data_IF_795827176064
#
_entry.id   IF_795827176064
#
_cell.length_a   1.000
_cell.length_b   1.000
_cell.length_c   1.000
_cell.angle_alpha   90.00
_cell.angle_beta   90.00
_cell.angle_gamma   90.00
#
_symmetry.space_group_name_H-M   'P 1'
#
loop_
_entity.id
_entity.type
_entity.pdbx_description
1 polymer ?
#
# COMPACT_ATOMS: atom_id res chain seq x y z
N UNK A 1 -27.10 -33.37 -14.93
CA UNK A 1 -27.72 -33.14 -13.67
C UNK A 1 -27.04 -31.46 -13.10
N UNK A 2 -27.94 -30.80 -12.46
CA UNK A 2 -27.48 -29.41 -12.39
C UNK A 2 -26.99 -29.53 -11.15
N UNK A 3 -25.95 -28.92 -10.93
CA UNK A 3 -25.10 -28.63 -9.84
C UNK A 3 -25.42 -27.69 -8.35
N UNK A 4 -26.64 -27.78 -7.93
CA UNK A 4 -26.69 -26.90 -7.06
C UNK A 4 -26.13 -26.70 -5.86
N UNK A 5 -25.01 -27.10 -5.70
CA UNK A 5 -23.98 -27.23 -4.96
C UNK A 5 -23.40 -25.68 -4.90
N UNK A 6 -23.50 -24.88 -5.76
CA UNK A 6 -22.64 -24.24 -6.01
C UNK A 6 -23.70 -22.44 -5.27
N UNK A 7 -25.23 -23.08 -5.10
CA UNK A 7 -26.10 -21.75 -4.52
C UNK A 7 -25.62 -21.92 -2.54
N UNK A 8 -25.72 -20.94 -2.01
CA UNK A 8 -25.95 -20.72 -0.65
C UNK A 8 -27.57 -20.83 -0.40
N UNK A 9 -28.13 -21.33 0.74
CA UNK A 9 -29.35 -21.60 1.72
C UNK A 9 -30.62 -21.21 1.44
N UNK A 10 -30.15 -19.10 1.31
CA UNK A 10 -30.92 -18.03 0.99
C UNK A 10 -30.67 -18.59 -0.89
N UNK A 11 -30.21 -18.91 -1.41
CA UNK A 11 -30.04 -19.16 -3.03
C UNK A 11 -31.49 -19.91 -3.28
N UNK A 12 -30.99 -21.20 -2.92
CA UNK A 12 -32.07 -22.64 -2.88
C UNK A 12 -33.30 -22.62 -2.29
N UNK A 13 -33.73 -21.36 -1.23
CA UNK A 13 -34.98 -21.55 -1.01
C UNK A 13 -35.69 -20.32 -1.36
N UNK A 14 -34.88 -18.99 -2.62
CA UNK A 14 -35.47 -18.35 -3.37
C UNK A 14 -35.96 -19.53 -5.00
N UNK A 15 -34.94 -20.15 -5.21
CA UNK A 15 -34.96 -20.97 -6.29
C UNK A 15 -36.10 -22.07 -6.02
N UNK A 16 -36.55 -22.73 -4.77
CA UNK A 16 -37.18 -23.40 -4.70
C UNK A 16 -38.89 -22.83 -4.89
N UNK A 17 -38.97 -21.71 -4.47
CA UNK A 17 -40.12 -20.48 -4.30
C UNK A 17 -40.11 -20.28 -6.20
N UNK A 18 -39.65 -19.64 -6.57
CA UNK A 18 -39.74 -19.53 -7.91
C UNK A 18 -39.90 -20.91 -8.84
N UNK A 19 -40.10 -22.28 -8.04
CA UNK A 19 -40.43 -23.41 -9.00
C UNK A 19 -41.61 -23.70 -8.13
N UNK A 20 -42.04 -23.25 -7.27
CA UNK A 20 -43.43 -23.58 -6.22
C UNK A 20 -42.90 -24.75 -5.63
N UNK A 21 -41.91 -25.18 -4.88
CA UNK A 21 -40.89 -26.44 -4.24
C UNK A 21 -41.99 -25.76 -2.90
N UNK A 22 -42.31 -26.57 -1.98
CA UNK A 22 -42.43 -25.99 -0.44
C UNK A 22 -41.36 -26.78 0.27
N UNK A 23 -40.71 -26.05 0.46
CA UNK A 23 -39.24 -26.50 1.00
C UNK A 23 -39.38 -27.02 2.76
N UNK A 24 -39.20 -28.56 3.33
CA UNK A 24 -39.37 -28.78 4.69
C UNK A 24 -37.91 -27.72 5.08
N UNK A 25 -37.81 -27.27 6.80
CA UNK A 25 -36.68 -26.81 7.44
C UNK A 25 -35.62 -28.60 7.52
N UNK A 26 -34.22 -27.78 6.40
CA UNK A 26 -33.40 -29.07 6.76
C UNK A 26 -32.27 -28.34 6.33
N UNK A 27 -31.10 -29.14 6.59
CA UNK A 27 -29.42 -28.87 5.91
C UNK A 27 -29.34 -28.75 4.12
N UNK A 28 -28.59 -28.20 4.09
CA UNK A 28 -28.28 -27.80 2.79
C UNK A 28 -28.71 -28.75 1.60
N UNK A 29 -27.92 -30.24 2.01
CA UNK A 29 -28.11 -31.26 0.82
C UNK A 29 -29.40 -32.17 0.88
N UNK A 30 -30.50 -31.74 1.94
CA UNK A 30 -31.62 -32.24 2.09
C UNK A 30 -32.54 -31.20 1.24
N UNK A 31 -32.40 -29.86 1.29
CA UNK A 31 -32.70 -29.40 1.07
C UNK A 31 -32.53 -29.32 -0.54
N UNK A 32 -31.79 -29.69 -1.06
CA UNK A 32 -31.37 -30.25 -2.83
C UNK A 32 -31.60 -31.05 -3.24
N UNK A 33 -31.83 -32.36 -2.12
CA UNK A 33 -32.84 -33.53 -2.33
C UNK A 33 -34.46 -33.69 -2.76
N UNK A 34 -34.68 -32.79 -1.69
CA UNK A 34 -36.13 -32.28 -1.94
C UNK A 34 -36.69 -31.46 -3.53
N UNK A 35 -35.48 -30.67 -3.86
CA UNK A 35 -35.08 -30.00 -5.06
C UNK A 35 -35.13 -30.99 -6.45
N UNK A 36 -34.56 -31.79 -6.23
CA UNK A 36 -34.04 -33.15 -7.24
C UNK A 36 -35.09 -33.50 -7.52
N UNK A 37 -36.13 -34.01 -6.53
CA UNK A 37 -36.94 -34.96 -6.13
C UNK A 37 -38.14 -34.25 -6.80
N UNK A 38 -38.61 -32.78 -7.20
CA UNK A 38 -39.77 -32.27 -7.89
C UNK A 38 -40.23 -32.52 -8.93
N UNK A 39 -38.73 -32.92 -9.53
CA UNK A 39 -39.40 -33.00 -11.13
C UNK A 39 -39.21 -31.83 -12.28
N UNK A 40 -38.18 -31.01 -11.72
CA UNK A 40 -38.16 -29.79 -12.41
C UNK A 40 -37.68 -30.15 -13.47
N UNK A 41 -37.78 -29.58 -14.92
CA UNK A 41 -36.76 -29.81 -15.99
C UNK A 41 -35.75 -29.07 -15.67
N UNK A 42 -34.77 -29.96 -16.28
CA UNK A 42 -33.55 -29.24 -15.97
C UNK A 42 -32.61 -28.02 -16.66
N UNK A 43 -32.93 -27.58 -17.95
CA UNK A 43 -32.97 -26.59 -18.48
C UNK A 43 -33.36 -25.42 -17.85
N UNK A 44 -34.52 -25.73 -16.66
CA UNK A 44 -35.67 -24.29 -16.25
C UNK A 44 -34.59 -24.31 -14.51
N UNK A 45 -33.80 -25.28 -13.89
CA UNK A 45 -32.59 -25.40 -13.08
C UNK A 45 -31.98 -24.71 -13.64
N UNK A 46 -31.28 -25.11 -14.71
CA UNK A 46 -30.26 -24.23 -15.30
C UNK A 46 -30.24 -22.68 -14.81
N UNK A 47 -30.80 -22.34 -16.03
CA UNK A 47 -31.19 -20.91 -15.87
C UNK A 47 -31.47 -20.27 -14.46
N UNK A 48 -32.08 -20.84 -13.80
CA UNK A 48 -32.23 -20.02 -12.53
C UNK A 48 -30.90 -20.34 -11.69
N UNK A 49 -30.19 -21.46 -11.79
CA UNK A 49 -29.00 -21.44 -10.99
C UNK A 49 -28.30 -20.17 -11.00
N UNK A 50 -28.03 -20.40 -12.98
CA UNK A 50 -27.20 -18.82 -13.54
C UNK A 50 -27.93 -17.63 -13.21
N UNK A 51 -28.99 -17.31 -13.02
CA UNK A 51 -29.42 -16.00 -12.34
C UNK A 51 -29.04 -15.79 -11.12
N UNK A 52 -29.09 -16.51 -10.30
CA UNK A 52 -28.91 -16.58 -8.93
C UNK A 52 -27.42 -16.45 -8.93
N UNK A 53 -26.63 -17.33 -9.35
CA UNK A 53 -25.18 -17.02 -9.18
C UNK A 53 -24.83 -15.88 -9.54
N UNK A 54 -25.28 -15.29 -10.72
CA UNK A 54 -24.98 -13.63 -11.58
C UNK A 54 -25.21 -12.81 -10.11
N UNK A 55 -26.70 -12.97 -9.51
CA UNK A 55 -27.04 -11.86 -8.24
C UNK A 55 -26.30 -12.15 -6.82
N UNK A 56 -25.49 -13.25 -6.65
CA UNK A 56 -25.05 -13.79 -5.50
C UNK A 56 -23.22 -12.83 -6.21
N UNK A 57 -22.90 -12.86 -7.25
CA UNK A 57 -21.59 -12.05 -7.72
C UNK A 57 -21.87 -10.45 -7.66
N UNK A 58 -23.15 -10.29 -8.16
CA UNK A 58 -23.76 -8.61 -8.34
C UNK A 58 -23.20 -7.96 -7.00
N UNK A 59 -24.23 -8.97 -5.80
CA UNK A 59 -24.32 -8.17 -4.45
C UNK A 59 -22.82 -8.22 -3.85
N UNK A 60 -21.83 -9.28 -4.03
CA UNK A 60 -20.19 -8.90 -3.59
C UNK A 60 -19.71 -7.56 -4.18
N UNK A 61 -20.04 -7.25 -5.26
CA UNK A 61 -19.39 -6.10 -5.88
C UNK A 61 -20.27 -4.90 -5.34
N UNK A 62 -21.27 -4.87 -5.03
CA UNK A 62 -22.41 -3.64 -4.00
C UNK A 62 -21.75 -3.80 -2.56
N UNK A 63 -21.14 -4.85 -2.10
CA UNK A 63 -21.04 -5.17 -0.77
C UNK A 63 -19.59 -3.98 -0.99
N UNK A 64 -18.69 -4.32 -2.05
CA UNK A 64 -17.01 -3.59 -2.13
C UNK A 64 -17.51 -2.48 -1.90
N UNK A 65 -18.24 -2.05 -2.97
CA UNK A 65 -18.91 -0.75 -3.45
C UNK A 65 -19.11 -0.28 -2.32
N UNK A 66 -19.69 -0.54 -1.08
CA UNK A 66 -20.32 0.35 -0.05
C UNK A 66 -19.45 0.58 1.18
N UNK A 67 -18.05 -0.50 0.75
CA UNK A 67 -17.11 -0.54 1.59
C UNK A 67 -16.44 0.89 1.21
N UNK A 68 -16.03 1.15 -0.13
CA UNK A 68 -15.59 2.50 -0.41
C UNK A 68 -16.55 3.66 -0.90
N UNK A 69 -16.92 4.16 0.19
CA UNK A 69 -17.24 5.41 -0.08
C UNK A 69 -16.16 6.63 -0.70
N UNK A 70 -16.34 6.10 -2.08
CA UNK A 70 -15.47 6.92 -2.94
C UNK A 70 -15.93 8.44 -3.26
N UNK A 71 -16.99 8.58 -3.30
CA UNK A 71 -17.68 10.67 -3.43
C UNK A 71 -16.85 11.07 -2.21
N UNK A 72 -17.23 10.15 -0.87
CA UNK A 72 -16.71 11.08 0.36
C UNK A 72 -15.19 11.20 0.95
N UNK A 73 -14.53 10.16 0.21
CA UNK A 73 -12.98 9.98 0.53
C UNK A 73 -12.75 11.21 -0.86
N UNK A 74 -13.13 11.36 -1.93
CA UNK A 74 -12.63 12.38 -2.98
C UNK A 74 -13.25 13.19 -2.56
N UNK A 75 -14.15 14.09 -1.43
CA UNK A 75 -14.35 15.35 -1.07
C UNK A 75 -13.26 15.49 0.23
N UNK A 76 -12.99 14.62 0.67
CA UNK A 76 -12.11 14.50 2.03
C UNK A 76 -10.84 15.00 1.19
N UNK A 77 -10.36 14.22 0.06
CA UNK A 77 -9.01 14.74 -0.33
C UNK A 77 -9.26 16.08 -1.22
N UNK A 78 -10.24 16.24 -1.80
CA UNK A 78 -10.18 17.94 -2.11
C UNK A 78 -10.03 18.78 -1.08
N UNK A 79 -10.68 18.81 0.13
CA UNK A 79 -10.63 19.28 1.32
C UNK A 79 -9.20 19.27 2.07
N UNK A 80 -8.34 18.42 1.87
CA UNK A 80 -7.05 18.63 2.73
C UNK A 80 -6.09 18.90 1.54
N UNK A 81 -6.30 18.83 0.26
CA UNK A 81 -5.39 19.74 -0.89
C UNK A 81 -5.42 21.35 -0.32
N UNK A 82 -6.62 21.76 -0.31
CA UNK A 82 -7.02 22.81 -0.32
C UNK A 82 -6.80 23.81 1.07
N UNK A 83 -6.65 22.88 2.42
CA UNK A 83 -6.15 23.08 3.00
C UNK A 83 -4.55 22.76 3.55
N UNK A 84 -3.89 22.28 2.58
CA UNK A 84 -2.57 21.81 2.15
C UNK A 84 -2.12 23.35 1.24
N UNK A 85 -2.73 24.16 0.30
CA UNK A 85 -2.60 24.97 0.09
C UNK A 85 -2.94 26.10 0.79
N UNK A 86 -3.22 26.31 1.33
CA UNK A 86 -3.52 27.61 2.21
C UNK A 86 -2.18 28.03 3.28
N UNK A 87 -1.74 26.09 3.96
CA UNK A 87 -0.65 26.17 4.72
C UNK A 87 0.93 26.36 3.89
N UNK A 88 0.90 26.11 2.58
CA UNK A 88 2.18 26.39 1.89
C UNK A 88 2.21 27.45 1.78
N UNK A 89 0.78 28.54 1.33
CA UNK A 89 0.88 29.99 1.34
C UNK A 89 1.24 30.86 2.42
N UNK A 90 0.50 30.25 3.95
CA UNK A 90 0.95 30.36 4.95
C UNK A 90 2.47 30.58 5.64
N UNK A 91 3.53 29.36 5.56
CA UNK A 91 4.36 28.65 5.35
C UNK A 91 5.37 29.91 4.23
N UNK A 92 4.83 29.71 3.06
CA UNK A 92 5.70 30.78 2.09
C UNK A 92 5.80 32.68 2.57
N UNK A 93 4.56 32.85 3.20
CA UNK A 93 4.42 34.41 3.89
C UNK A 93 5.43 34.16 4.94
N UNK A 94 5.29 33.63 5.86
CA UNK A 94 6.35 33.34 7.27
C UNK A 94 7.85 33.71 6.62
N UNK A 95 8.52 33.09 5.64
CA UNK A 95 9.53 32.22 4.86
C UNK A 95 9.71 33.55 4.38
N UNK A 96 8.93 34.58 3.61
CA UNK A 96 9.39 35.54 3.08
C UNK A 96 9.56 37.23 3.96
N UNK A 97 8.45 36.60 5.21
CA UNK A 97 8.71 37.88 6.30
C UNK A 97 10.03 38.15 7.74
N UNK A 98 10.10 36.66 7.46
CA UNK A 98 11.21 36.29 8.92
C UNK A 98 12.54 36.00 8.49
N UNK A 99 12.43 35.10 7.61
CA UNK A 99 13.72 34.98 7.06
C UNK A 99 14.88 35.86 6.40
N UNK A 100 16.44 36.03 6.78
CA UNK A 100 17.24 35.91 6.23
C UNK A 100 17.52 35.96 4.99
N UNK A 101 18.06 36.25 4.34
CA UNK A 101 18.28 36.56 2.30
C UNK A 101 19.01 35.05 2.27
N UNK A 102 19.98 34.82 3.02
CA UNK A 102 20.64 33.61 2.59
C UNK A 102 19.85 32.41 2.69
N UNK A 103 18.76 32.27 3.74
CA UNK A 103 17.95 31.22 4.05
C UNK A 103 16.72 31.38 3.28
N UNK A 104 16.68 32.69 2.45
CA UNK A 104 15.23 32.02 1.44
C UNK A 104 16.21 32.05 -0.01
N UNK A 105 17.17 31.75 -0.33
CA UNK A 105 17.94 31.45 -1.72
C UNK A 105 17.72 29.85 -1.20
N UNK A 106 17.96 28.92 -0.60
CA UNK A 106 18.25 27.61 -0.24
C UNK A 106 16.33 26.75 -0.25
N UNK A 107 15.86 27.29 -0.11
CA UNK A 107 14.12 27.41 -0.47
C UNK A 107 13.91 27.32 -1.72
N UNK A 108 14.17 28.27 -2.52
CA UNK A 108 13.62 28.57 -4.04
C UNK A 108 14.81 27.45 -4.78
N UNK A 109 15.72 27.06 -4.56
CA UNK A 109 16.51 25.78 -5.01
C UNK A 109 15.91 24.88 -5.03
N UNK A 110 14.64 24.19 -4.24
CA UNK A 110 13.83 23.15 -4.25
C UNK A 110 12.54 23.68 -5.08
N UNK A 111 12.59 24.49 -5.96
CA UNK A 111 10.90 24.33 -7.10
C UNK A 111 11.53 23.56 -7.85
N UNK A 112 10.47 21.67 -7.48
CA UNK A 112 10.46 20.75 -7.77
C UNK A 112 9.31 20.71 -9.06
N UNK A 113 10.09 21.73 -10.34
CA UNK A 113 9.13 21.14 -11.48
C UNK A 113 9.83 21.02 -12.66
N UNK A 114 10.02 19.97 -13.17
CA UNK A 114 10.76 18.83 -14.28
C UNK A 114 12.19 18.46 -13.78
N UNK A 115 11.64 17.24 -13.55
CA UNK A 115 13.27 16.38 -13.25
C UNK A 115 13.99 16.44 -15.15
N UNK A 116 15.21 16.61 -15.12
CA UNK A 116 15.89 15.54 -15.98
C UNK A 116 16.33 14.71 -14.48
N UNK A 117 16.55 13.58 -15.37
CA UNK A 117 17.44 12.62 -14.64
C UNK A 117 18.78 13.53 -14.74
N UNK A 118 19.59 13.82 -13.60
CA UNK A 118 20.63 14.18 -13.88
C UNK A 118 21.36 13.06 -12.45
N UNK A 119 22.20 12.47 -13.81
CA UNK A 119 22.83 10.98 -12.65
C UNK A 119 23.39 11.95 -11.24
N UNK A 120 22.99 11.22 -10.35
CA UNK A 120 23.30 11.18 -9.09
C UNK A 120 24.69 10.76 -9.03
N UNK A 121 25.49 12.00 -8.57
CA UNK A 121 26.86 11.86 -8.31
C UNK A 121 27.05 10.85 -6.65
N UNK A 122 26.41 9.44 -6.94
CA UNK A 122 26.17 9.01 -6.17
C UNK A 122 26.76 8.61 -4.63
N UNK A 123 28.33 9.15 -3.84
CA UNK A 123 28.83 9.21 -2.92
C UNK A 123 28.36 10.17 -2.55
N UNK A 124 28.28 11.27 -2.63
CA UNK A 124 27.90 12.82 -2.36
C UNK A 124 26.88 12.81 -1.57
N UNK A 125 25.96 12.14 -2.77
CA UNK A 125 24.56 12.20 -2.76
C UNK A 125 23.83 11.48 -0.84
N UNK A 126 24.73 10.02 -0.79
CA UNK A 126 24.74 9.18 0.02
C UNK A 126 24.53 9.87 1.34
N UNK A 127 25.59 10.89 1.41
CA UNK A 127 26.37 11.54 2.81
C UNK A 127 25.07 11.85 3.25
N UNK A 128 24.46 13.18 2.01
CA UNK A 128 22.91 13.76 2.45
C UNK A 128 22.13 13.40 2.88
N UNK A 129 21.83 12.19 1.93
CA UNK A 129 20.64 11.20 2.56
C UNK A 129 20.51 10.26 3.64
N UNK A 130 21.98 10.11 4.36
CA UNK A 130 22.17 9.41 5.71
C UNK A 130 21.87 10.56 6.70
N UNK A 131 22.31 11.94 6.41
CA UNK A 131 22.03 13.32 6.98
C UNK A 131 20.45 13.25 7.58
N UNK A 132 19.62 12.73 6.38
CA UNK A 132 18.38 13.30 6.31
C UNK A 132 17.38 12.25 6.84
N UNK A 133 17.97 11.30 6.60
CA UNK A 133 17.33 9.82 7.28
C UNK A 133 17.79 9.36 8.92
N UNK A 134 19.02 9.79 9.43
CA UNK A 134 19.32 9.23 10.54
C UNK A 134 19.36 10.86 11.31
N UNK A 135 18.68 11.16 12.36
CA UNK A 135 19.12 12.02 13.43
C UNK A 135 20.44 11.73 14.39
N UNK A 136 21.38 12.76 14.93
CA UNK A 136 21.88 12.12 15.41
C UNK A 136 21.85 10.73 16.86
N UNK A 137 22.64 10.55 17.11
CA UNK A 137 21.76 9.18 17.93
C UNK A 137 21.06 8.21 17.29
N UNK A 138 20.83 8.36 16.28
CA UNK A 138 20.01 7.29 15.73
C UNK A 138 20.87 5.74 14.68
N UNK A 139 20.34 4.88 15.29
CA UNK A 139 21.17 3.51 14.92
C UNK A 139 19.56 3.03 13.93
N UNK A 140 20.70 2.49 12.48
CA UNK A 140 20.44 1.81 11.66
C UNK A 140 21.37 0.69 11.34
N UNK A 141 20.30 -0.67 11.36
CA UNK A 141 21.14 -2.00 10.30
C UNK A 141 21.26 -1.31 9.30
N UNK A 142 22.51 -1.97 8.76
CA UNK A 142 22.80 -1.88 6.70
C UNK A 142 21.38 -2.64 6.23
N UNK A 143 20.99 -3.50 6.73
CA UNK A 143 19.88 -4.16 5.97
C UNK A 143 19.01 -3.40 5.90
N UNK A 144 18.62 -2.61 6.97
CA UNK A 144 17.47 -1.78 6.49
C UNK A 144 17.43 -0.64 5.90
N UNK A 145 18.58 -0.39 6.00
CA UNK A 145 19.32 0.90 5.08
C UNK A 145 18.99 0.06 3.47
N UNK A 146 19.04 -0.93 3.29
CA UNK A 146 18.84 -1.10 1.62
C UNK A 146 17.38 -1.58 1.39
N UNK A 147 16.51 -1.65 2.44
CA UNK A 147 15.44 -1.66 1.86
C UNK A 147 14.29 -0.74 1.78
N UNK A 148 15.21 0.53 1.73
CA UNK A 148 15.16 2.08 1.48
C UNK A 148 14.94 1.91 -0.06
N UNK A 149 13.19 2.62 -0.48
CA UNK A 149 13.03 2.21 -2.41
C UNK A 149 14.17 3.55 -2.57
N UNK A 150 14.87 4.17 -2.24
CA UNK A 150 15.70 4.98 -3.10
C UNK A 150 17.04 4.51 -3.34
N UNK A 151 17.44 3.53 -2.21
CA UNK A 151 18.71 2.95 -2.41
C UNK A 151 18.61 1.27 -2.83
N UNK A 152 17.48 1.31 -3.23
CA UNK A 152 17.31 -0.01 -4.04
C UNK A 152 18.02 -0.14 -5.10
N UNK A 153 18.07 0.79 -5.97
CA UNK A 153 18.69 0.92 -7.53
C UNK A 153 20.02 1.09 -7.03
N UNK A 154 20.56 1.36 -6.28
CA UNK A 154 22.21 1.38 -6.01
C UNK A 154 23.35 0.15 -5.93
N UNK A 155 23.85 -0.17 -6.78
CA UNK A 155 24.67 -1.25 -6.87
C UNK A 155 25.74 -1.60 -5.15
N UNK A 156 25.12 -2.42 -4.59
CA UNK A 156 25.92 -2.43 -2.82
C UNK A 156 27.46 -1.99 -2.58
N UNK A 157 28.36 -2.41 -3.58
CA UNK A 157 29.49 -1.77 -3.15
C UNK A 157 29.62 -0.54 -3.52
N UNK A 158 28.94 0.47 -4.25
CA UNK A 158 28.98 2.02 -4.03
C UNK A 158 28.27 2.52 -2.99
N UNK A 159 27.00 1.80 -2.30
CA UNK A 159 26.74 1.66 -0.83
C UNK A 159 27.84 1.73 0.05
N UNK A 160 28.59 0.34 -0.12
CA UNK A 160 29.32 -0.05 0.93
C UNK A 160 30.67 0.79 1.11
N UNK A 161 30.91 1.47 -0.62
CA UNK A 161 32.11 2.84 -0.84
C UNK A 161 31.47 4.34 0.35
N UNK A 162 30.50 4.33 -0.36
CA UNK A 162 29.98 5.32 0.55
C UNK A 162 30.37 5.41 2.23
N UNK A 163 29.41 4.16 2.80
CA UNK A 163 29.02 3.59 4.14
C UNK A 163 30.76 3.87 4.72
N UNK A 164 31.73 3.50 4.38
CA UNK A 164 32.93 3.64 4.32
C UNK A 164 33.46 4.92 4.80
N UNK A 165 33.12 5.76 3.44
CA UNK A 165 33.90 7.19 3.17
C UNK A 165 32.98 8.11 4.61
N UNK A 166 31.63 7.35 4.69
CA UNK A 166 31.06 8.21 5.80
C UNK A 166 31.61 8.10 7.62
N UNK A 167 32.19 6.85 7.54
CA UNK A 167 32.99 6.44 8.97
C UNK A 167 33.99 6.87 8.65
N UNK A 168 34.97 7.32 7.74
CA UNK A 168 36.19 8.01 7.72
C UNK A 168 36.04 9.13 7.98
N UNK A 169 34.98 9.99 7.48
CA UNK A 169 34.87 10.93 7.94
C UNK A 169 34.04 11.41 9.72
N UNK A 170 34.03 10.43 10.18
CA UNK A 170 33.15 10.57 11.97
C UNK A 170 31.92 10.63 11.97
N UNK A 171 31.15 10.48 10.92
CA UNK A 171 29.55 10.91 11.08
C UNK A 171 28.58 9.67 11.06
N UNK A 172 29.52 8.71 11.16
CA UNK A 172 28.24 7.42 11.72
C UNK A 172 29.54 6.65 12.12
N UNK A 173 29.48 5.80 13.16
CA UNK A 173 30.20 4.83 14.32
C UNK A 173 29.52 3.26 13.32
N UNK A 174 30.13 2.28 13.44
CA UNK A 174 30.11 1.06 13.22
C UNK A 174 30.38 -0.07 14.87
N UNK A 175 28.77 -0.29 14.88
CA UNK A 175 29.00 -1.25 16.14
C UNK A 175 28.32 -2.78 15.69
N UNK A 176 28.80 -3.42 16.26
CA UNK A 176 28.20 -4.95 16.33
C UNK A 176 26.86 -5.27 16.12
N UNK A 177 26.03 -5.90 15.72
CA UNK A 177 25.06 -5.74 15.91
C UNK A 177 23.90 -6.75 15.00
N UNK A 178 22.70 -7.08 15.02
CA UNK A 178 22.20 -8.21 14.05
C UNK A 178 22.25 -7.77 12.77
N UNK A 179 22.84 -7.78 12.18
CA UNK A 179 22.74 -7.64 10.51
C UNK A 179 23.48 -8.23 9.74
N UNK A 180 22.75 -8.77 8.53
CA UNK A 180 23.26 -10.24 7.53
C UNK A 180 24.01 -9.68 7.07
N UNK A 181 25.06 -8.03 6.83
CA UNK A 181 25.06 -7.69 6.32
C UNK A 181 27.16 -6.91 7.01
N UNK A 182 28.06 -7.43 6.64
CA UNK A 182 29.40 -6.77 7.15
C UNK A 182 29.84 -5.78 6.37
N UNK A 183 29.88 -4.77 7.00
CA UNK A 183 30.99 -3.02 6.81
C UNK A 183 31.97 -3.34 7.78
N UNK A 184 33.23 -3.25 7.61
CA UNK A 184 34.97 -3.33 8.16
C UNK A 184 34.56 -4.70 8.99
N UNK A 185 33.82 -5.80 8.51
CA UNK A 185 34.05 -6.96 9.25
C UNK A 185 33.33 -7.02 10.34
N UNK A 186 32.90 -6.20 10.76
CA UNK A 186 31.82 -6.32 12.17
C UNK A 186 30.20 -6.83 10.94
N UNK A 187 29.37 -7.16 11.75
CA UNK A 187 27.86 -7.46 11.61
C UNK A 187 27.28 -5.77 12.00
N UNK A 188 27.17 -4.85 10.78
CA UNK A 188 26.59 -3.61 11.20
C UNK A 188 25.92 -2.62 11.71
N UNK A 189 25.37 -2.44 12.79
CA UNK A 189 24.50 -1.08 13.09
C UNK A 189 25.47 -0.02 12.85
N UNK A 190 24.89 0.95 12.02
CA UNK A 190 25.54 2.29 11.67
C UNK A 190 24.68 3.56 12.42
N UNK A 191 25.26 3.92 13.58
CA UNK A 191 24.87 5.26 14.65
C UNK A 191 25.18 6.43 13.89
N UNK A 192 24.31 6.89 13.66
CA UNK A 192 24.99 9.10 13.47
C UNK A 192 25.52 9.30 14.69
N UNK A 193 26.50 9.70 14.42
CA UNK A 193 27.28 10.73 16.01
C UNK A 193 26.77 12.58 15.62
#
# INVERSE_FOLDING_TARGET
MVNLNVLTIPYIKKLAKECNIDLKRGRKAELINQIEEAGISENRLEKLVDKYLAEKKQAKIKKKKRQLNIPELESRISSLEEKMDILIEQVSQVIQQKMPERDKELIKAEDISDKPKESLDLPKDIVAYFEHILSPGDSITVDELFKLEELQNVPLKDLEEAINELIERGVIEVSDGPSIQKIKGKWAILTRT
#
